data_IF_448679617469
#
_entry.id   IF_448679617469
#
_cell.length_a   1.000
_cell.length_b   1.000
_cell.length_c   1.000
_cell.angle_alpha   90.00
_cell.angle_beta   90.00
_cell.angle_gamma   90.00
#
_symmetry.space_group_name_H-M   'P 1'
#
loop_
_entity.id
_entity.type
_entity.pdbx_description
1 polymer ?
#
# COMPACT_ATOMS: atom_id res chain seq x y z
N UNK A 1 11.20 -14.84 6.64
CA UNK A 1 12.40 -14.41 5.72
C UNK A 1 12.77 -13.11 5.95
N UNK A 2 11.83 -12.35 6.14
CA UNK A 2 11.69 -10.67 6.58
C UNK A 2 12.15 -10.43 5.18
N UNK A 3 12.93 -9.30 5.12
CA UNK A 3 12.82 -8.88 3.87
C UNK A 3 13.63 -9.42 2.75
N UNK A 4 14.42 -10.45 3.07
CA UNK A 4 15.42 -11.56 2.24
C UNK A 4 15.00 -12.58 1.74
N UNK A 5 14.04 -12.02 0.52
CA UNK A 5 12.88 -12.72 -0.41
C UNK A 5 13.46 -13.30 -1.42
N UNK A 6 13.67 -14.45 -1.98
CA UNK A 6 14.68 -14.70 -3.05
C UNK A 6 13.91 -15.05 -4.17
N UNK A 7 14.16 -15.21 -5.51
CA UNK A 7 13.77 -15.31 -6.51
C UNK A 7 12.30 -16.43 -6.77
N UNK A 8 12.99 -17.74 -6.17
CA UNK A 8 11.76 -18.47 -6.14
C UNK A 8 10.39 -18.38 -5.35
N UNK A 9 10.56 -18.01 -3.94
CA UNK A 9 9.52 -17.66 -3.32
C UNK A 9 9.06 -16.41 -3.76
N UNK A 10 9.39 -15.05 -4.69
CA UNK A 10 8.83 -14.44 -5.09
C UNK A 10 7.30 -14.92 -6.25
N UNK A 11 8.61 -15.75 -7.32
CA UNK A 11 7.67 -16.19 -8.30
C UNK A 11 6.81 -17.23 -7.73
N UNK A 12 6.68 -17.60 -6.82
CA UNK A 12 5.63 -18.98 -6.43
C UNK A 12 4.29 -17.78 -5.89
N UNK A 13 4.75 -16.43 -4.97
CA UNK A 13 3.92 -15.61 -4.18
C UNK A 13 3.06 -14.80 -5.59
N UNK A 14 3.98 -14.79 -6.80
CA UNK A 14 3.13 -13.75 -8.31
C UNK A 14 2.09 -14.85 -8.88
N UNK A 15 2.67 -16.38 -8.84
CA UNK A 15 1.86 -17.13 -9.62
C UNK A 15 0.08 -17.52 -9.06
N UNK A 16 0.61 -18.04 -7.48
CA UNK A 16 -0.67 -17.86 -6.68
C UNK A 16 -1.90 -16.96 -6.76
N UNK A 17 -0.76 -15.65 -6.78
CA UNK A 17 -1.72 -14.08 -6.73
C UNK A 17 -2.69 -14.36 -8.15
N UNK A 18 -1.87 -14.86 -9.35
CA UNK A 18 -2.58 -14.89 -10.83
C UNK A 18 -3.46 -16.03 -10.66
N UNK A 19 -3.45 -17.39 -10.06
CA UNK A 19 -4.17 -17.72 -9.41
C UNK A 19 -4.98 -17.75 -8.93
N UNK A 20 -5.47 -16.36 -8.13
CA UNK A 20 -6.61 -15.67 -7.68
C UNK A 20 -7.26 -14.70 -8.17
N UNK A 21 -6.63 -14.38 -9.61
CA UNK A 21 -7.34 -13.53 -10.40
C UNK A 21 -6.71 -12.29 -9.76
N UNK A 22 -5.55 -11.92 -8.90
CA UNK A 22 -4.84 -11.00 -8.38
C UNK A 22 -4.22 -9.92 -9.59
N UNK A 23 -4.71 -9.23 -10.14
CA UNK A 23 -3.80 -8.24 -11.44
C UNK A 23 -2.92 -6.67 -10.82
N UNK A 24 -3.06 -6.30 -9.63
CA UNK A 24 -2.01 -5.56 -8.81
C UNK A 24 -1.91 -5.75 -7.55
N UNK A 25 -0.36 -4.85 -7.17
CA UNK A 25 -0.02 -5.07 -6.02
C UNK A 25 0.35 -4.10 -5.44
N UNK A 26 0.07 -3.83 -4.39
CA UNK A 26 0.86 -2.08 -3.95
C UNK A 26 2.21 -3.24 -3.13
N UNK A 27 3.14 -2.16 -2.61
CA UNK A 27 4.31 -2.45 -2.19
C UNK A 27 4.62 -1.55 -0.72
N UNK A 28 3.39 -2.20 0.02
CA UNK A 28 3.38 -1.49 0.82
C UNK A 28 4.66 -2.19 2.16
N UNK A 29 5.61 -0.91 2.86
CA UNK A 29 5.16 0.43 2.56
C UNK A 29 6.77 0.92 2.51
N UNK A 30 7.13 0.67 1.45
CA UNK A 30 8.74 0.81 0.66
C UNK A 30 8.81 0.31 -0.27
N UNK A 31 9.95 0.73 -0.99
CA UNK A 31 10.04 0.14 -2.51
C UNK A 31 10.56 -1.48 -2.29
N UNK A 32 10.36 -2.17 -3.01
CA UNK A 32 10.42 -3.95 -3.02
C UNK A 32 11.71 -4.25 -3.88
N UNK A 33 12.42 -5.37 -3.93
CA UNK A 33 13.67 -5.47 -4.33
C UNK A 33 13.50 -5.23 -6.15
N UNK A 34 14.45 -4.49 -6.75
CA UNK A 34 14.78 -4.35 -8.06
C UNK A 34 13.92 -5.83 -8.68
N UNK A 35 14.42 -6.62 -8.64
CA UNK A 35 14.03 -8.39 -9.18
C UNK A 35 12.46 -8.31 -9.05
N UNK A 36 11.61 -8.10 -8.09
CA UNK A 36 10.18 -8.06 -8.04
C UNK A 36 9.32 -7.21 -9.62
N UNK A 37 10.02 -6.22 -9.37
CA UNK A 37 9.62 -5.37 -10.71
C UNK A 37 9.62 -5.72 -11.90
N UNK A 38 10.79 -6.60 -12.29
CA UNK A 38 11.23 -7.19 -13.34
C UNK A 38 10.31 -8.77 -13.62
N UNK A 39 10.03 -9.44 -12.39
CA UNK A 39 8.85 -10.19 -12.13
C UNK A 39 8.01 -9.85 -12.70
N UNK A 40 6.65 -8.60 -12.21
CA UNK A 40 5.77 -7.77 -12.31
C UNK A 40 5.62 -7.55 -13.69
N UNK A 41 6.66 -6.65 -14.48
CA UNK A 41 6.72 -6.74 -16.06
C UNK A 41 6.42 -8.13 -16.59
N UNK A 42 7.02 -8.83 -16.00
CA UNK A 42 7.10 -10.32 -16.80
C UNK A 42 5.79 -11.50 -16.75
N UNK A 43 5.25 -10.85 -15.67
CA UNK A 43 3.82 -11.33 -15.03
C UNK A 43 2.77 -10.59 -14.92
N UNK A 44 2.96 -9.43 -15.67
CA UNK A 44 1.98 -8.29 -16.45
C UNK A 44 0.94 -8.26 -15.22
N UNK A 45 1.77 -8.03 -13.91
CA UNK A 45 0.79 -7.34 -12.69
C UNK A 45 1.14 -5.86 -12.64
N UNK A 46 0.19 -4.93 -12.65
CA UNK A 46 -0.15 -3.57 -12.29
C UNK A 46 0.80 -3.16 -10.76
N UNK A 47 1.41 -2.23 -10.46
CA UNK A 47 2.40 -2.35 -9.50
C UNK A 47 1.79 -0.50 -8.70
N UNK A 48 1.28 -0.58 -7.62
CA UNK A 48 1.48 1.29 -6.75
C UNK A 48 2.85 0.65 -5.79
N UNK A 49 3.37 1.71 -6.80
CA UNK A 49 5.25 1.77 -5.95
C UNK A 49 5.11 2.78 -4.69
N UNK A 50 5.36 2.48 -3.65
CA UNK A 50 5.30 2.74 -2.50
C UNK A 50 6.57 3.69 -2.06
N UNK A 51 6.64 4.49 -1.29
CA UNK A 51 7.46 5.51 -1.07
C UNK A 51 7.96 5.31 0.45
N UNK A 52 9.16 4.99 0.86
CA UNK A 52 9.38 4.48 2.22
C UNK A 52 8.97 5.45 2.93
N UNK A 53 7.79 6.27 3.35
CA UNK A 53 7.22 7.36 4.11
C UNK A 53 6.16 6.58 4.71
N UNK A 54 6.39 6.39 5.93
CA UNK A 54 5.29 5.89 7.35
C UNK A 54 5.38 6.77 8.56
N UNK A 55 4.28 6.84 8.65
CA UNK A 55 4.69 8.07 10.32
C UNK A 55 3.21 7.96 11.17
N UNK A 56 2.43 6.50 11.21
CA UNK A 56 1.19 6.12 11.78
C UNK A 56 1.37 6.56 13.48
N UNK A 57 2.43 6.73 14.38
CA UNK A 57 2.78 6.83 15.13
C UNK A 57 2.20 7.99 15.90
N UNK A 58 2.58 9.42 14.59
CA UNK A 58 1.83 10.47 15.41
C UNK A 58 0.89 11.13 14.93
N UNK A 59 -0.27 9.58 14.95
CA UNK A 59 -1.76 10.11 14.38
C UNK A 59 -1.87 9.89 12.42
N UNK A 60 -2.70 9.63 12.10
CA UNK A 60 -2.99 9.81 10.87
C UNK A 60 -3.88 11.04 10.47
N UNK A 61 -3.54 11.66 9.63
CA UNK A 61 -3.34 13.22 9.40
C UNK A 61 -2.52 13.66 10.14
N UNK A 62 -1.48 13.59 10.94
CA UNK A 62 -0.81 14.55 11.43
C UNK A 62 -0.02 15.18 10.60
N UNK A 63 0.50 16.69 11.05
CA UNK A 63 1.36 17.77 10.57
C UNK A 63 2.78 17.76 11.16
N UNK A 64 3.08 16.91 11.73
CA UNK A 64 4.20 17.23 12.70
C UNK A 64 5.01 16.46 11.61
N UNK A 65 5.45 15.53 10.85
CA UNK A 65 6.07 15.24 9.90
C UNK A 65 5.60 15.44 8.16
N UNK A 66 3.86 15.29 7.63
CA UNK A 66 3.97 15.87 6.58
C UNK A 66 3.33 17.41 6.49
N UNK A 67 3.44 18.52 7.11
CA UNK A 67 3.33 19.93 7.30
C UNK A 67 4.82 20.83 7.68
N UNK A 68 5.59 19.44 8.46
CA UNK A 68 7.22 20.18 9.32
C UNK A 68 7.95 20.39 8.15
N UNK A 69 8.19 21.83 7.75
CA UNK A 69 9.32 22.13 6.62
C UNK A 69 10.90 21.35 6.92
N UNK A 70 10.74 21.69 8.43
CA UNK A 70 12.73 20.38 8.18
C UNK A 70 12.41 19.19 7.76
N UNK A 71 11.50 18.43 7.87
CA UNK A 71 11.83 17.08 7.56
C UNK A 71 11.13 17.39 5.25
N UNK A 72 10.99 18.39 5.36
CA UNK A 72 10.42 18.42 3.28
C UNK A 72 11.81 17.77 2.41
N UNK A 73 13.01 17.80 2.79
CA UNK A 73 14.13 17.22 2.00
C UNK A 73 14.41 15.96 2.30
N UNK A 74 13.59 15.51 3.48
CA UNK A 74 13.60 13.96 3.56
C UNK A 74 12.59 12.94 3.01
N UNK A 75 11.59 13.88 2.78
CA UNK A 75 10.32 13.46 1.81
C UNK A 75 10.67 13.41 0.20
N UNK A 76 11.30 14.92 -0.06
CA UNK A 76 11.89 14.65 -1.63
C UNK A 76 12.31 13.98 -1.84
N UNK A 77 13.57 13.36 -1.12
CA UNK A 77 14.57 12.63 -1.59
C UNK A 77 13.79 11.15 -1.68
N UNK A 78 12.89 10.30 -0.70
CA UNK A 78 12.27 9.19 -0.75
C UNK A 78 11.55 9.55 -2.16
N UNK A 79 10.98 10.46 -2.47
CA UNK A 79 10.34 10.39 -3.53
C UNK A 79 11.25 10.20 -4.70
N UNK A 80 12.11 11.19 -4.91
CA UNK A 80 13.00 11.29 -6.00
C UNK A 80 13.93 9.80 -6.36
N UNK A 81 14.43 9.28 -4.97
CA UNK A 81 14.75 7.66 -4.91
C UNK A 81 13.91 6.86 -5.50
N UNK A 82 12.83 6.83 -5.57
CA UNK A 82 11.80 5.79 -6.02
C UNK A 82 11.67 6.00 -7.23
N UNK A 83 11.01 7.40 -8.01
CA UNK A 83 10.62 7.14 -9.13
C UNK A 83 12.17 7.00 -9.71
N UNK A 84 13.22 7.49 -9.55
CA UNK A 84 14.69 7.41 -10.68
C UNK A 84 15.15 5.73 -10.69
N UNK A 85 14.44 5.08 -9.62
CA UNK A 85 14.96 3.73 -9.32
C UNK A 85 13.97 2.58 -10.74
N UNK A 86 12.56 3.39 -10.74
CA UNK A 86 11.67 2.40 -11.26
C UNK A 86 10.88 2.89 -12.29
N UNK A 87 11.23 4.58 -12.94
CA UNK A 87 10.28 4.97 -13.77
C UNK A 87 10.38 3.71 -15.12
N UNK A 88 11.41 3.20 -15.36
CA UNK A 88 11.34 2.40 -16.54
C UNK A 88 10.49 0.97 -16.43
N UNK A 89 10.03 0.92 -15.01
CA UNK A 89 9.37 -0.78 -15.06
C UNK A 89 7.58 -0.15 -15.64
N UNK A 90 7.13 -0.51 -16.96
CA UNK A 90 5.95 -0.92 -17.20
C UNK A 90 4.56 -1.03 -16.13
N UNK A 91 5.20 -1.91 -15.43
CA UNK A 91 4.43 -2.52 -14.51
C UNK A 91 3.80 -1.52 -13.12
N UNK A 92 4.66 -0.30 -12.98
CA UNK A 92 4.57 0.76 -12.30
C UNK A 92 3.66 1.47 -13.39
N UNK A 93 2.18 1.71 -12.07
CA UNK A 93 1.49 2.22 -13.04
C UNK A 93 0.37 3.55 -12.17
N UNK A 94 1.42 3.41 -10.86
CA UNK A 94 0.62 4.62 -9.72
C UNK A 94 2.24 4.98 -8.68
N UNK A 95 2.41 6.17 -8.53
CA UNK A 95 3.33 6.49 -7.34
C UNK A 95 2.35 6.56 -5.92
N UNK A 96 3.18 6.15 -4.97
CA UNK A 96 2.12 6.13 -3.66
C UNK A 96 3.36 6.88 -2.98
N UNK A 97 3.05 8.20 -1.93
CA UNK A 97 3.70 9.10 -1.24
C UNK A 97 4.13 8.41 -0.10
N UNK A 98 3.48 7.44 0.05
CA UNK A 98 3.67 6.57 1.35
C UNK A 98 2.97 6.00 2.13
N UNK A 99 2.49 5.48 3.51
CA UNK A 99 1.81 4.97 4.09
C UNK A 99 1.09 6.05 5.27
N UNK A 100 0.14 6.58 5.44
CA UNK A 100 -0.44 7.10 6.73
C UNK A 100 0.77 8.16 7.52
N UNK A 101 1.15 9.03 6.22
CA UNK A 101 2.48 10.00 6.33
C UNK A 101 2.11 11.10 6.92
N UNK A 102 0.66 11.41 7.14
CA UNK A 102 -0.04 12.55 7.24
C UNK A 102 -0.35 13.66 6.21
N UNK A 103 -0.44 14.89 6.10
CA UNK A 103 -0.95 15.72 4.91
C UNK A 103 -0.41 17.07 5.20
N UNK A 104 -0.28 17.31 4.26
CA UNK A 104 0.71 19.22 3.93
C UNK A 104 1.48 19.58 3.00
N UNK A 105 2.54 20.04 3.08
CA UNK A 105 3.68 21.07 2.41
C UNK A 105 4.30 19.52 1.79
N UNK A 106 4.88 19.27 2.70
CA UNK A 106 5.74 17.45 2.12
C UNK A 106 5.26 16.63 1.58
N UNK A 107 3.83 16.46 1.44
CA UNK A 107 3.12 15.78 0.14
C UNK A 107 3.27 16.52 -0.61
N UNK A 108 3.03 17.67 -0.80
CA UNK A 108 2.94 18.21 -1.82
C UNK A 108 4.11 18.49 -2.40
N UNK A 109 5.38 18.67 -2.04
CA UNK A 109 6.04 18.60 -2.56
C UNK A 109 7.23 17.48 -3.06
N UNK A 110 5.85 16.13 -2.39
CA UNK A 110 6.63 14.47 -3.26
C UNK A 110 6.05 14.84 -4.28
N UNK A 111 4.70 14.93 -4.28
CA UNK A 111 3.67 15.18 -5.45
C UNK A 111 4.39 16.07 -6.69
N UNK A 112 5.07 17.49 -6.24
CA UNK A 112 5.51 18.06 -7.58
C UNK A 112 6.97 17.72 -7.86
N UNK A 113 7.59 17.12 -6.97
CA UNK A 113 9.17 16.31 -7.15
C UNK A 113 8.71 14.74 -8.13
N UNK A 114 7.88 14.17 -8.15
CA UNK A 114 7.55 13.15 -8.98
C UNK A 114 6.69 13.76 -10.06
N UNK A 115 5.54 14.47 -10.08
CA UNK A 115 4.94 15.03 -11.75
C UNK A 115 6.67 15.55 -12.59
N UNK A 116 7.35 16.54 -11.75
CA UNK A 116 8.54 16.70 -12.45
C UNK A 116 9.59 15.86 -13.48
N UNK A 117 9.53 14.78 -12.45
CA UNK A 117 10.00 13.82 -13.43
C UNK A 117 9.27 12.56 -14.30
N UNK A 118 8.06 12.12 -14.02
CA UNK A 118 7.17 11.51 -14.28
C UNK A 118 5.72 12.32 -14.28
N UNK A 119 5.31 12.37 -15.12
CA UNK A 119 4.03 13.26 -15.23
C UNK A 119 3.08 12.56 -15.69
N UNK A 120 3.46 11.02 -16.23
CA UNK A 120 2.37 9.88 -17.34
C UNK A 120 1.83 8.73 -15.90
N UNK A 121 2.19 8.87 -14.75
CA UNK A 121 1.82 7.92 -13.62
C UNK A 121 1.06 8.80 -12.76
N UNK A 122 0.29 8.10 -12.18
CA UNK A 122 -0.93 8.57 -11.26
C UNK A 122 -0.25 8.92 -9.77
N UNK A 123 -0.61 9.35 -9.15
CA UNK A 123 -0.20 9.89 -7.66
C UNK A 123 -0.78 9.86 -7.13
N UNK A 124 -1.02 8.41 -5.69
CA UNK A 124 -1.64 8.65 -4.71
C UNK A 124 -1.61 8.83 -3.53
N UNK A 125 -2.48 9.15 -2.70
CA UNK A 125 -1.67 9.46 -1.02
C UNK A 125 -3.14 9.31 0.08
N UNK A 126 -2.88 8.75 1.00
CA UNK A 126 -3.67 8.18 1.53
C UNK A 126 -4.65 8.96 2.11
N UNK A 127 -3.52 9.83 3.02
CA UNK A 127 -3.74 10.79 4.06
C UNK A 127 -4.12 12.34 3.23
N UNK A 128 -3.64 12.57 2.61
CA UNK A 128 -3.65 13.95 1.68
C UNK A 128 -4.48 13.82 0.12
N UNK A 129 -5.91 14.12 0.40
CA UNK A 129 -6.45 13.67 -0.40
C UNK A 129 -6.12 15.01 -1.81
N UNK A 130 -5.73 16.37 -1.06
CA UNK A 130 -5.51 17.66 -2.00
C UNK A 130 -4.66 16.63 -3.22
N UNK A 131 -3.48 15.96 -3.04
CA UNK A 131 -2.77 15.45 -3.72
C UNK A 131 -3.32 14.25 -4.60
N UNK A 132 -3.86 13.31 -3.97
CA UNK A 132 -4.06 12.54 -4.29
C UNK A 132 -4.98 12.02 -5.73
N UNK A 133 -4.68 11.29 -6.27
CA UNK A 133 -5.88 11.49 -7.60
C UNK A 133 -7.03 10.63 -7.50
N UNK A 134 -7.01 9.90 -5.77
CA UNK A 134 -8.24 8.89 -5.57
C UNK A 134 -8.98 9.19 -4.12
N UNK A 135 -10.21 9.18 -4.20
CA UNK A 135 -10.87 8.89 -2.66
C UNK A 135 -10.28 7.48 -2.10
N UNK A 136 -10.22 7.62 -1.00
CA UNK A 136 -9.73 6.21 -0.33
C UNK A 136 -10.22 5.87 0.93
N UNK A 137 -11.50 5.09 0.82
CA UNK A 137 -12.41 4.78 2.68
C UNK A 137 -11.65 3.25 3.15
N UNK A 138 -10.37 3.30 3.02
CA UNK A 138 -9.77 2.40 3.18
C UNK A 138 -10.59 1.75 4.57
N UNK A 139 -10.73 0.19 5.25
CA UNK A 139 -11.06 -0.46 6.05
C UNK A 139 -12.58 -0.02 6.55
N UNK A 140 -13.55 0.92 5.48
CA UNK A 140 -14.88 0.52 5.21
C UNK A 140 -15.28 -0.96 5.28
N UNK A 141 -16.52 -1.15 6.49
CA UNK A 141 -17.48 -2.34 6.16
C UNK A 141 -18.12 -2.33 4.67
N UNK A 142 -18.00 -3.66 3.88
CA UNK A 142 -19.12 -3.61 3.15
C UNK A 142 -19.90 -2.96 3.11
N UNK A 143 -21.22 -2.64 4.46
CA UNK A 143 -21.99 -1.57 4.42
C UNK A 143 -21.40 -0.55 3.98
N UNK A 144 -20.68 0.25 4.55
CA UNK A 144 -20.09 1.89 4.85
C UNK A 144 -19.68 1.91 3.28
N UNK A 145 -18.79 1.07 2.78
CA UNK A 145 -18.52 1.02 1.85
C UNK A 145 -19.33 0.97 0.51
N UNK A 146 -20.57 0.59 0.46
CA UNK A 146 -21.25 0.71 -0.21
C UNK A 146 -22.36 1.64 0.08
N UNK A 147 -22.63 2.55 1.08
CA UNK A 147 -23.02 3.61 0.85
C UNK A 147 -22.17 4.95 0.42
N UNK A 148 -20.59 4.61 1.09
CA UNK A 148 -20.03 5.71 0.35
C UNK A 148 -19.72 5.89 -1.38
N UNK A 149 -19.92 4.16 -1.53
CA UNK A 149 -19.89 4.76 -2.96
C UNK A 149 -20.92 4.63 -3.79
N UNK A 150 -22.03 5.30 -3.51
CA UNK A 150 -23.38 5.49 -4.07
C UNK A 150 -23.45 7.31 -4.02
N UNK A 151 -22.49 7.85 -3.11
CA UNK A 151 -22.19 9.42 -3.84
C UNK A 151 -21.31 9.53 -4.40
N UNK A 152 -21.89 10.50 -5.61
CA UNK A 152 -20.69 11.15 -6.74
C UNK A 152 -19.74 11.94 -5.93
N UNK A 153 -18.63 11.09 -6.80
CA UNK A 153 -17.09 12.21 -6.20
C UNK A 153 -16.82 12.54 -7.49
N UNK A 154 -16.08 13.26 -7.20
CA UNK A 154 -14.85 14.43 -8.36
C UNK A 154 -13.82 13.18 -8.58
N UNK A 155 -13.17 12.53 -7.69
CA UNK A 155 -12.20 11.96 -7.92
C UNK A 155 -13.06 10.44 -7.97
N UNK A 156 -12.28 9.34 -8.99
CA UNK A 156 -12.63 7.79 -8.35
C UNK A 156 -12.22 7.51 -7.43
N UNK A 157 -13.06 6.08 -6.59
CA UNK A 157 -12.36 5.12 -5.42
C UNK A 157 -11.31 4.32 -5.63
N UNK A 158 -9.82 4.06 -4.76
CA UNK A 158 -9.74 3.14 -4.65
C UNK A 158 -9.12 2.37 -3.09
N UNK A 159 -9.43 1.62 -2.67
CA UNK A 159 -9.27 0.87 -1.38
C UNK A 159 -7.89 0.35 -1.47
N UNK A 160 -6.50 1.46 -0.78
CA UNK A 160 -5.12 0.95 -0.65
C UNK A 160 -5.49 -0.37 0.21
N UNK A 161 -6.43 0.13 1.07
CA UNK A 161 -6.04 -1.64 2.15
C UNK A 161 -7.53 -2.16 2.50
N UNK A 162 -7.97 -3.05 2.06
CA UNK A 162 -9.49 -3.50 2.58
C UNK A 162 -9.17 -5.39 3.40
N UNK A 163 -10.29 -5.85 3.40
CA UNK A 163 -10.17 -7.43 4.32
C UNK A 163 -8.93 -8.11 4.53
N UNK A 164 -8.89 -6.97 6.27
CA UNK A 164 -7.65 -6.91 7.14
C UNK A 164 -7.34 -8.73 7.27
N UNK A 165 -6.24 -9.16 7.08
CA UNK A 165 -5.70 -10.27 6.95
C UNK A 165 -5.51 -10.95 8.56
N UNK A 166 -5.44 -10.18 9.28
CA UNK A 166 -4.87 -10.43 10.73
C UNK A 166 -5.42 -11.64 11.15
N UNK A 167 -4.76 -12.46 12.10
CA UNK A 167 -5.85 -12.92 13.44
C UNK A 167 -6.62 -13.89 12.56
N UNK A 168 -8.33 -14.23 13.19
CA UNK A 168 -9.19 -14.77 13.05
C UNK A 168 -10.05 -14.04 11.70
N UNK A 169 -9.26 -13.43 10.66
CA UNK A 169 -10.26 -12.66 9.78
C UNK A 169 -9.99 -12.99 7.97
N UNK A 170 -10.25 -12.08 7.25
CA UNK A 170 -10.56 -12.11 5.80
C UNK A 170 -11.89 -13.02 5.68
N UNK A 171 -13.17 -12.03 5.67
CA UNK A 171 -14.44 -12.32 5.19
C UNK A 171 -14.73 -11.40 4.11
N UNK A 172 -15.92 -11.65 3.58
CA UNK A 172 -16.80 -10.62 3.26
C UNK A 172 -16.03 -10.50 1.38
N UNK A 173 -15.13 -10.71 0.96
CA UNK A 173 -14.90 -10.43 0.28
C UNK A 173 -15.82 -10.33 -0.99
N UNK A 174 -16.94 -11.11 -0.99
CA UNK A 174 -17.72 -11.15 -2.19
C UNK A 174 -18.83 -9.89 -2.18
N UNK A 175 -19.15 -9.30 -0.61
CA UNK A 175 -19.68 -8.29 -0.18
C UNK A 175 -18.90 -6.99 -1.07
N UNK A 176 -17.62 -6.77 -1.29
CA UNK A 176 -16.90 -5.90 -1.51
C UNK A 176 -16.72 -5.87 -2.76
N UNK A 177 -16.84 -6.97 -3.17
CA UNK A 177 -16.33 -7.09 -4.94
C UNK A 177 -17.74 -6.97 -5.79
N UNK A 178 -19.13 -7.27 -5.06
CA UNK A 178 -20.10 -6.79 -4.89
C UNK A 178 -20.57 -4.95 -5.38
N UNK A 179 -20.06 -4.73 -4.51
CA UNK A 179 -19.91 -3.16 -4.18
C UNK A 179 -18.97 -2.74 -5.59
N UNK A 180 -17.54 -3.11 -5.52
CA UNK A 180 -17.10 -2.72 -6.54
C UNK A 180 -17.45 -3.04 -8.02
N UNK A 181 -18.01 -3.67 -8.81
CA UNK A 181 -18.71 -4.02 -9.89
C UNK A 181 -19.69 -3.38 -10.27
N UNK A 182 -20.37 -3.06 -9.25
CA UNK A 182 -21.68 -2.44 -9.53
C UNK A 182 -21.46 -0.54 -9.78
N UNK A 183 -20.31 -0.44 -9.28
CA UNK A 183 -19.89 0.95 -9.21
C UNK A 183 -18.74 1.31 -10.33
N UNK A 184 -18.91 2.43 -11.56
CA UNK A 184 -18.09 2.11 -12.69
C UNK A 184 -16.62 3.44 -12.07
N UNK A 185 -17.10 4.47 -11.08
CA UNK A 185 -15.85 5.10 -10.53
C UNK A 185 -15.37 4.05 -9.23
N UNK A 186 -15.67 3.38 -9.50
CA UNK A 186 -14.43 2.30 -8.36
C UNK A 186 -13.56 1.68 -8.34
N UNK A 187 -12.22 1.62 -8.60
CA UNK A 187 -11.47 1.62 -9.62
C UNK A 187 -10.70 0.34 -9.11
N UNK A 188 -10.88 0.01 -7.79
CA UNK A 188 -10.64 -1.46 -7.06
C UNK A 188 -10.17 -1.06 -5.72
N UNK A 189 -8.93 -2.62 -5.53
CA UNK A 189 -8.91 -2.39 -4.10
C UNK A 189 -8.13 -3.27 -3.62
N UNK A 190 -6.78 -2.96 -2.83
CA UNK A 190 -5.68 -4.07 -2.82
C UNK A 190 -5.83 -4.68 -0.74
N UNK A 191 -5.94 -6.19 -1.05
CA UNK A 191 -6.20 -6.38 0.43
C UNK A 191 -4.97 -6.42 1.33
N UNK A 192 -5.55 -5.91 2.46
CA UNK A 192 -4.26 -5.92 4.11
C UNK A 192 -4.38 -7.36 4.20
N UNK A 193 -3.60 -8.16 4.00
CA UNK A 193 -1.90 -8.09 3.17
C UNK A 193 -2.13 -9.87 2.77
N UNK A 194 -1.24 -9.89 1.52
CA UNK A 194 -1.08 -11.10 0.99
C UNK A 194 -0.63 -12.63 1.94
N UNK A 195 0.25 -12.54 2.52
CA UNK A 195 1.04 -12.99 3.91
C UNK A 195 1.02 -12.71 4.79
N UNK A 196 1.14 -14.05 6.39
CA UNK A 196 1.27 -12.94 7.60
C UNK A 196 3.02 -12.60 7.44
N UNK A 197 3.14 -11.21 8.45
CA UNK A 197 4.65 -10.59 8.38
C UNK A 197 4.67 -11.68 10.03
N UNK A 198 4.64 -12.70 9.96
CA UNK A 198 5.30 -13.49 11.32
C UNK A 198 6.78 -13.47 11.17
N UNK A 199 7.35 -13.70 11.73
CA UNK A 199 9.14 -14.07 11.43
C UNK A 199 9.39 -14.95 12.35
N UNK A 200 9.67 -16.09 11.95
CA UNK A 200 10.06 -17.84 12.88
C UNK A 200 11.47 -17.16 13.77
N UNK A 201 11.25 -16.80 15.15
CA UNK A 201 12.27 -16.86 16.00
C UNK A 201 12.18 -18.51 16.94
N UNK A 202 13.46 -18.73 17.10
CA UNK A 202 14.01 -19.71 17.82
C UNK A 202 13.21 -19.14 19.62
N UNK A 203 12.82 -20.05 20.11
CA UNK A 203 12.57 -20.03 21.68
C UNK A 203 13.65 -20.26 22.56
N UNK A 204 14.43 -19.38 23.57
CA UNK A 204 14.78 -19.98 24.24
C UNK A 204 14.76 -21.32 25.33
N UNK A 205 14.98 -21.75 25.83
CA UNK A 205 15.05 -23.21 26.16
C UNK A 205 14.33 -22.19 27.65
N UNK A 206 14.77 -21.23 28.34
CA UNK A 206 14.12 -20.78 28.99
C UNK A 206 12.96 -19.59 29.34
N UNK A 207 12.02 -19.63 28.07
CA UNK A 207 10.93 -19.09 27.79
C UNK A 207 9.63 -19.60 28.48
N UNK A 208 9.71 -19.39 29.23
CA UNK A 208 7.73 -19.74 29.96
C UNK A 208 7.21 -19.50 28.96
N UNK A 209 6.33 -20.63 28.23
CA UNK A 209 4.94 -20.60 27.87
C UNK A 209 3.62 -19.80 28.93
N UNK A 210 3.92 -18.46 29.05
CA UNK A 210 2.81 -18.41 29.90
C UNK A 210 2.77 -16.69 29.93
N UNK A 211 3.36 -15.83 29.57
CA UNK A 211 3.03 -14.59 29.06
C UNK A 211 2.13 -14.19 27.63
N UNK A 212 0.84 -15.25 27.45
CA UNK A 212 0.11 -15.02 26.59
C UNK A 212 -0.38 -13.93 26.95
N UNK A 213 0.39 -13.11 26.21
CA UNK A 213 -0.36 -11.46 25.68
C UNK A 213 -0.47 -11.70 24.24
N UNK A 214 -1.61 -11.71 23.84
CA UNK A 214 -2.21 -10.98 22.95
C UNK A 214 -1.22 -11.09 21.82
N UNK A 215 -1.48 -11.71 20.85
CA UNK A 215 -1.72 -11.61 19.12
C UNK A 215 0.14 -11.49 18.69
N UNK A 216 1.20 -11.21 19.57
CA UNK A 216 2.42 -10.43 19.20
C UNK A 216 3.91 -11.46 19.47
N UNK A 217 3.32 -12.66 19.13
CA UNK A 217 4.29 -13.95 18.86
C UNK A 217 4.92 -13.63 17.53
N UNK A 218 4.33 -12.89 16.70
CA UNK A 218 4.89 -12.60 14.97
C UNK A 218 5.46 -11.55 15.28
N UNK A 219 6.88 -11.37 15.68
CA UNK A 219 7.54 -10.28 14.98
C UNK A 219 8.07 -10.72 14.21
#
# INVERSE_FOLDING_TARGET
TGQLVDRETMEKDLRLMKQANINMIRTAHYPNSPLFYELCDRYGFYVMDEANQESHDYGLGNKILGDNPEWTLAHVDRALALVQRDKNHPCVVFWSLGNEGGAGRNMQAMADTIQAIDASRIIFSDTDLSVSAFNDPSYYTPGKFKEYAREKRDKPIFMREYAHAMGNSVGNLQEYWDVIEANDHVSGAAIWDWVDQGIAKKINPGYKKGVENSGSLLL
#
